data_IF_862426999890
#
_entry.id   IF_862426999890
#
_cell.length_a   1.000
_cell.length_b   1.000
_cell.length_c   1.000
_cell.angle_alpha   90.00
_cell.angle_beta   90.00
_cell.angle_gamma   90.00
#
_symmetry.space_group_name_H-M   'P 1'
#
loop_
_entity.id
_entity.type
_entity.pdbx_description
1 polymer ?
#
# COMPACT_ATOMS: atom_id res chain seq x y z
N UNK A 1 -1.65 -7.20 10.11
CA UNK A 1 -2.25 -5.94 11.08
C UNK A 1 -2.23 -4.60 10.69
N UNK A 2 -3.04 -3.62 10.70
CA UNK A 2 -2.25 -2.40 10.64
C UNK A 2 -3.79 -1.33 10.73
N UNK A 3 -3.27 0.34 10.50
CA UNK A 3 -5.09 1.01 10.69
C UNK A 3 -6.07 0.84 9.75
N UNK A 4 -6.80 1.41 10.70
CA UNK A 4 -8.34 1.54 10.47
C UNK A 4 -8.57 2.42 9.40
N UNK A 5 -8.88 1.87 8.05
CA UNK A 5 -8.98 2.80 6.98
C UNK A 5 -10.42 3.35 7.41
N UNK A 6 -10.20 4.77 6.52
CA UNK A 6 -11.26 6.01 6.99
C UNK A 6 -11.37 6.68 6.19
N UNK A 7 -12.67 7.45 5.48
CA UNK A 7 -12.72 8.12 4.43
C UNK A 7 -12.08 9.98 5.26
N UNK A 8 -11.80 10.99 4.70
CA UNK A 8 -11.60 11.99 5.52
C UNK A 8 -12.65 12.76 5.87
N UNK A 9 -14.03 12.58 5.24
CA UNK A 9 -14.86 13.20 5.61
C UNK A 9 -15.16 12.29 7.17
N UNK A 10 -15.34 11.34 7.10
CA UNK A 10 -16.14 10.35 7.88
C UNK A 10 -14.78 10.85 9.14
N UNK A 11 -13.55 11.06 9.14
CA UNK A 11 -12.80 11.52 10.25
C UNK A 11 -12.66 12.43 10.60
N UNK A 12 -12.89 13.45 9.91
CA UNK A 12 -13.42 15.25 10.35
C UNK A 12 -14.73 15.07 11.07
N UNK A 13 -16.19 13.87 10.84
CA UNK A 13 -17.20 14.16 11.57
C UNK A 13 -16.88 13.37 13.18
N UNK A 14 -16.13 12.25 12.84
CA UNK A 14 -15.35 11.74 13.98
C UNK A 14 -14.25 12.61 15.18
N UNK A 15 -13.87 13.36 14.54
CA UNK A 15 -12.85 13.90 14.87
C UNK A 15 -13.46 15.70 15.75
N UNK A 16 -14.55 15.65 14.91
CA UNK A 16 -15.17 16.93 15.40
C UNK A 16 -16.18 16.67 16.65
N UNK A 17 -16.98 15.51 16.47
CA UNK A 17 -17.91 14.85 18.21
C UNK A 17 -16.83 14.92 18.98
N UNK A 18 -15.84 15.00 18.78
CA UNK A 18 -14.59 14.83 20.29
C UNK A 18 -14.14 16.36 20.46
N UNK A 19 -14.14 17.08 19.82
CA UNK A 19 -13.49 18.21 19.91
C UNK A 19 -14.37 19.46 18.93
N UNK A 20 -15.22 19.90 19.57
CA UNK A 20 -15.63 20.65 19.04
C UNK A 20 -16.17 21.92 18.47
N UNK A 21 -14.53 22.62 19.08
CA UNK A 21 -13.80 23.99 19.11
C UNK A 21 -13.32 24.14 17.60
N UNK A 22 -12.61 23.03 17.44
CA UNK A 22 -12.13 22.60 15.87
C UNK A 22 -12.72 23.06 14.99
N UNK A 23 -11.44 23.83 14.17
CA UNK A 23 -11.92 24.17 12.43
C UNK A 23 -12.19 23.61 11.53
N UNK A 24 -13.27 22.75 11.36
CA UNK A 24 -13.77 21.86 10.26
C UNK A 24 -13.03 21.93 8.73
N UNK A 25 -13.04 23.17 8.04
CA UNK A 25 -12.43 23.62 7.04
C UNK A 25 -10.95 23.59 7.10
N UNK A 26 -10.57 23.83 8.39
CA UNK A 26 -9.47 23.75 8.92
C UNK A 26 -8.42 22.63 8.55
N UNK A 27 -9.12 21.91 9.67
CA UNK A 27 -9.15 20.27 9.37
C UNK A 27 -8.81 19.74 8.07
N UNK A 28 -9.96 19.78 7.70
CA UNK A 28 -10.06 19.29 6.26
C UNK A 28 -8.99 19.53 5.09
N UNK A 29 -8.51 20.78 5.11
CA UNK A 29 -7.57 21.40 4.51
C UNK A 29 -5.99 20.83 5.17
N UNK A 30 -5.60 20.18 6.38
CA UNK A 30 -4.57 20.31 6.84
C UNK A 30 -4.56 18.48 6.58
N UNK A 31 -5.27 17.80 6.89
CA UNK A 31 -5.81 16.57 6.23
C UNK A 31 -5.24 16.17 4.64
N UNK A 32 -6.19 17.09 3.52
CA UNK A 32 -5.83 16.98 2.42
C UNK A 32 -4.26 17.79 2.32
N UNK A 33 -3.59 18.77 2.68
CA UNK A 33 -2.47 18.68 2.55
C UNK A 33 -1.38 17.37 3.07
N UNK A 34 -1.65 17.07 4.32
CA UNK A 34 -0.62 15.53 4.61
C UNK A 34 -1.02 14.36 3.28
N UNK A 35 -2.22 14.20 3.17
CA UNK A 35 -2.56 13.49 2.32
C UNK A 35 -1.56 13.71 0.84
N UNK A 36 -1.67 15.06 0.75
CA UNK A 36 -1.19 15.25 -1.06
C UNK A 36 0.60 14.83 -0.49
N UNK A 37 1.22 15.14 0.40
CA UNK A 37 2.51 14.74 1.20
C UNK A 37 3.09 13.54 0.58
N UNK A 38 2.06 12.98 1.61
CA UNK A 38 2.25 11.35 1.67
C UNK A 38 2.33 10.87 -0.08
N UNK A 39 1.68 11.28 -1.16
CA UNK A 39 1.16 11.14 -2.23
C UNK A 39 2.01 11.54 -3.01
N UNK A 40 3.24 12.72 -3.00
CA UNK A 40 4.25 13.02 -3.41
C UNK A 40 5.48 12.38 -2.57
N UNK A 41 5.70 11.40 -1.80
CA UNK A 41 6.45 10.18 -1.41
C UNK A 41 7.49 10.90 -0.14
N UNK A 42 6.78 12.46 0.13
CA UNK A 42 7.44 12.88 1.73
C UNK A 42 7.47 11.77 2.43
N UNK A 43 8.53 12.00 3.17
CA UNK A 43 8.84 10.14 4.16
C UNK A 43 8.81 11.38 5.40
N UNK A 44 8.88 10.65 6.31
CA UNK A 44 9.30 10.86 7.90
C UNK A 44 10.95 11.05 7.96
N UNK A 45 11.55 11.65 9.09
CA UNK A 45 12.86 11.56 8.78
C UNK A 45 13.57 10.25 9.29
N UNK A 46 12.97 9.32 10.32
CA UNK A 46 13.37 7.56 9.69
C UNK A 46 13.17 7.15 8.69
N UNK A 47 12.81 7.74 7.86
CA UNK A 47 12.92 6.94 6.38
C UNK A 47 10.86 6.39 6.32
N UNK A 48 10.60 5.87 6.76
CA UNK A 48 8.87 5.43 6.72
C UNK A 48 7.94 6.67 6.22
N UNK A 49 7.05 5.80 5.71
CA UNK A 49 5.78 6.87 4.93
C UNK A 49 5.55 7.40 6.37
N UNK A 50 4.32 8.75 6.07
CA UNK A 50 4.27 9.74 6.77
C UNK A 50 3.03 9.27 7.20
N UNK A 51 2.39 9.04 8.59
CA UNK A 51 0.97 8.56 9.08
C UNK A 51 0.38 10.12 8.27
N UNK A 52 -0.72 10.16 7.36
CA UNK A 52 -1.42 11.34 7.37
C UNK A 52 -2.43 11.62 8.58
N UNK A 53 -2.89 11.17 8.78
CA UNK A 53 -3.94 11.86 10.10
C UNK A 53 -2.93 12.46 11.16
N UNK A 54 -1.91 11.40 11.72
CA UNK A 54 -0.91 12.45 12.33
C UNK A 54 -0.31 13.37 11.99
N UNK A 55 0.07 13.55 10.47
CA UNK A 55 0.97 14.59 10.20
C UNK A 55 -0.15 15.73 9.61
N UNK A 56 -1.61 15.83 9.68
CA UNK A 56 -2.02 16.72 9.37
C UNK A 56 -1.82 17.57 11.10
N UNK A 57 -1.87 16.86 12.26
CA UNK A 57 -1.62 17.89 13.24
C UNK A 57 -0.40 17.96 13.89
N UNK A 58 1.02 17.52 13.63
CA UNK A 58 2.26 16.99 14.04
C UNK A 58 3.38 17.79 12.94
N UNK A 59 2.91 17.97 11.46
CA UNK A 59 3.64 17.96 10.54
C UNK A 59 4.47 16.46 10.15
N UNK A 60 4.79 16.39 8.73
CA UNK A 60 5.15 15.37 8.10
C UNK A 60 6.24 14.35 9.05
N UNK A 61 5.61 13.56 9.73
CA UNK A 61 6.10 12.17 10.70
C UNK A 61 4.86 10.83 10.72
N UNK A 62 5.90 10.12 10.36
CA UNK A 62 5.52 8.47 10.66
C UNK A 62 4.64 8.16 12.13
N UNK A 63 3.74 7.11 12.35
CA UNK A 63 3.42 7.18 13.41
C UNK A 63 4.52 6.63 14.61
N UNK A 64 5.27 5.71 14.29
CA UNK A 64 6.35 5.32 15.55
C UNK A 64 7.19 6.78 15.84
N UNK A 65 7.17 7.43 15.33
CA UNK A 65 7.89 8.68 15.54
C UNK A 65 6.81 9.89 16.22
N UNK A 66 5.17 9.92 15.98
CA UNK A 66 4.49 10.36 16.65
C UNK A 66 4.39 9.76 17.82
N UNK A 67 3.65 8.34 18.23
CA UNK A 67 3.38 7.62 19.14
C UNK A 67 4.13 7.14 20.47
N UNK A 68 5.29 6.92 19.26
CA UNK A 68 6.64 5.95 20.02
C UNK A 68 6.17 4.30 19.95
N UNK A 69 4.89 4.23 19.42
CA UNK A 69 4.53 2.64 19.41
C UNK A 69 4.46 2.37 17.84
N UNK A 70 4.69 0.64 17.76
CA UNK A 70 5.24 0.41 16.60
C UNK A 70 4.01 -0.67 16.10
N UNK A 71 2.72 -0.55 16.33
CA UNK A 71 1.31 -1.38 15.48
C UNK A 71 0.30 -0.24 16.06
N UNK A 72 0.06 0.23 14.57
CA UNK A 72 -1.29 1.44 14.80
C UNK A 72 -2.42 0.14 14.57
N UNK A 73 -2.99 -0.85 15.50
CA UNK A 73 -4.25 -1.55 14.74
C UNK A 73 -5.29 -0.90 15.02
N UNK A 74 -5.54 0.21 16.35
CA UNK A 74 -6.72 0.35 16.87
C UNK A 74 -6.57 1.66 16.53
N UNK A 75 -5.47 2.51 15.31
CA UNK A 75 -5.82 4.04 15.06
C UNK A 75 -6.25 3.89 13.39
N UNK A 76 -6.36 5.03 13.53
CA UNK A 76 -7.19 5.52 12.01
C UNK A 76 -6.26 5.64 11.16
N UNK A 77 -6.49 5.35 9.81
CA UNK A 77 -5.39 5.88 8.61
C UNK A 77 -6.67 6.54 7.62
N UNK A 78 -6.13 7.65 6.38
CA UNK A 78 -6.92 7.31 5.40
C UNK A 78 -6.67 6.27 4.48
N UNK A 79 -7.84 5.69 3.70
CA UNK A 79 -8.27 5.01 3.27
C UNK A 79 -7.34 5.25 2.08
N UNK A 80 -6.65 6.20 1.51
CA UNK A 80 -6.03 6.30 0.21
C UNK A 80 -4.69 6.71 0.25
N UNK A 81 -3.86 6.69 1.99
CA UNK A 81 -2.81 6.58 2.72
C UNK A 81 -2.46 5.14 3.37
N UNK A 82 -2.86 4.28 2.79
CA UNK A 82 -2.73 2.75 3.54
C UNK A 82 -2.15 1.73 2.96
N UNK A 83 -2.16 2.34 1.41
CA UNK A 83 -1.06 1.09 0.10
C UNK A 83 0.35 2.22 0.41
N UNK A 84 1.54 1.69 1.19
CA UNK A 84 3.12 2.09 0.47
C UNK A 84 2.71 2.34 -0.75
N UNK A 85 3.04 3.61 -1.12
CA UNK A 85 3.70 3.94 -2.73
C UNK A 85 5.09 2.98 -2.39
N UNK A 86 4.65 1.98 -3.25
CA UNK A 86 6.15 1.79 -4.20
C UNK A 86 6.69 2.72 -4.85
N UNK A 87 8.07 2.32 -4.29
CA UNK A 87 8.97 3.54 -5.55
C UNK A 87 8.72 3.00 -7.04
N UNK A 88 7.91 3.52 -7.52
CA UNK A 88 7.61 3.56 -8.99
C UNK A 88 8.59 4.48 -9.90
N UNK A 89 9.63 4.93 -9.54
CA UNK A 89 10.27 5.77 -10.03
C UNK A 89 11.04 5.03 -11.01
N UNK A 90 10.78 4.97 -12.67
CA UNK A 90 11.79 4.04 -13.71
C UNK A 90 10.43 2.90 -13.61
N UNK A 91 9.18 2.84 -13.77
CA UNK A 91 7.99 1.80 -13.91
C UNK A 91 7.40 2.50 -15.14
N UNK A 92 7.15 1.82 -16.06
CA UNK A 92 6.30 2.59 -16.80
C UNK A 92 5.07 2.49 -16.97
N UNK A 93 4.26 3.46 -17.07
CA UNK A 93 2.63 3.75 -16.94
C UNK A 93 2.29 3.49 -18.25
N UNK A 94 0.92 2.85 -18.53
CA UNK A 94 0.05 2.26 -20.04
C UNK A 94 -0.27 3.69 -20.73
N UNK A 95 -0.96 4.44 -19.97
CA UNK A 95 -1.02 5.89 -20.42
C UNK A 95 0.06 6.85 -21.19
N UNK A 96 1.19 6.59 -20.90
CA UNK A 96 3.01 7.27 -21.67
C UNK A 96 3.35 6.16 -22.40
N UNK A 97 2.49 5.16 -22.48
CA UNK A 97 2.92 3.70 -23.69
C UNK A 97 2.13 4.14 -25.16
N UNK A 98 3.08 4.01 -25.93
CA UNK A 98 2.47 3.86 -27.57
C UNK A 98 1.59 2.93 -27.84
N UNK A 99 0.34 2.73 -27.62
CA UNK A 99 -0.31 1.58 -28.06
C UNK A 99 0.44 0.33 -28.90
N UNK A 100 1.53 0.61 -29.19
CA UNK A 100 1.84 -0.86 -30.16
C UNK A 100 2.84 -1.40 -29.66
N UNK A 101 2.90 -0.41 -28.28
CA UNK A 101 4.63 -1.20 -27.17
C UNK A 101 3.98 -1.13 -26.00
N UNK A 102 2.44 -1.57 -25.68
CA UNK A 102 2.25 -2.43 -24.35
C UNK A 102 2.09 -3.79 -24.74
N UNK A 103 2.91 -3.99 -24.31
CA UNK A 103 2.81 -5.57 -23.94
C UNK A 103 3.29 -6.07 -22.27
N UNK A 104 3.15 -6.89 -21.92
CA UNK A 104 3.51 -7.78 -20.64
C UNK A 104 2.49 -7.14 -19.69
N UNK A 105 2.70 -7.37 -18.24
CA UNK A 105 1.75 -7.31 -17.13
C UNK A 105 1.79 -6.19 -16.35
N UNK A 106 0.50 -5.63 -16.34
CA UNK A 106 0.13 -4.38 -15.42
C UNK A 106 -0.66 -4.36 -14.03
N UNK A 107 -0.53 -3.46 -13.39
CA UNK A 107 -1.30 -3.74 -12.15
C UNK A 107 -2.56 -2.83 -12.11
N UNK A 108 -3.44 -2.78 -11.56
CA UNK A 108 -4.71 -2.15 -11.35
C UNK A 108 -4.74 -0.43 -11.57
N UNK A 109 -3.38 -0.09 -11.17
CA UNK A 109 -3.21 1.24 -11.08
C UNK A 109 -2.51 1.22 -12.60
N UNK A 110 -2.10 0.86 -13.44
CA UNK A 110 -1.70 0.72 -14.81
C UNK A 110 -0.35 0.73 -15.28
N UNK A 111 0.40 0.21 -14.09
CA UNK A 111 2.06 0.08 -13.79
C UNK A 111 1.97 -1.02 -14.32
N UNK A 112 3.75 -1.32 -15.59
CA UNK A 112 4.05 -2.31 -15.45
C UNK A 112 4.87 -2.97 -14.62
N UNK A 113 4.24 -4.00 -14.42
CA UNK A 113 5.13 -5.30 -13.86
C UNK A 113 6.12 -6.06 -14.26
N UNK A 114 7.07 -6.39 -13.46
CA UNK A 114 8.56 -7.29 -13.65
C UNK A 114 8.46 -8.20 -13.19
N UNK A 115 7.91 -8.94 -13.77
CA UNK A 115 8.15 -10.60 -14.02
C UNK A 115 9.07 -10.98 -12.52
N UNK A 116 10.28 -10.90 -13.24
CA UNK A 116 11.78 -11.08 -12.59
C UNK A 116 11.36 -10.71 -11.01
N UNK A 117 11.16 -9.65 -10.94
CA UNK A 117 11.07 -9.30 -9.50
C UNK A 117 10.19 -9.29 -8.62
N UNK A 118 9.31 -10.63 -8.85
CA UNK A 118 7.80 -10.96 -8.20
C UNK A 118 8.85 -12.02 -7.05
N UNK A 119 8.92 -11.47 -5.80
CA UNK A 119 8.87 -11.94 -4.73
C UNK A 119 8.35 -13.85 -4.55
N UNK A 120 9.08 -15.01 -4.51
CA UNK A 120 8.41 -16.00 -4.76
C UNK A 120 8.06 -16.43 -3.30
N UNK A 121 6.99 -16.82 -2.65
CA UNK A 121 7.09 -17.04 -1.09
C UNK A 121 7.79 -18.72 -0.56
N UNK A 122 7.93 -18.56 0.45
CA UNK A 122 8.52 -19.78 0.77
C UNK A 122 7.46 -21.06 0.61
N UNK A 123 5.74 -20.79 0.47
CA UNK A 123 5.48 -22.06 0.47
C UNK A 123 5.40 -22.32 -1.12
N UNK A 124 5.59 -21.78 -2.19
CA UNK A 124 5.57 -21.41 -3.23
C UNK A 124 6.62 -22.82 -3.55
N UNK A 125 7.73 -22.20 -2.85
CA UNK A 125 9.14 -23.03 -3.77
C UNK A 125 9.28 -24.83 -2.85
N UNK A 126 7.98 -25.32 -2.34
CA UNK A 126 7.56 -26.63 -2.10
C UNK A 126 6.25 -26.98 -2.81
N UNK A 127 6.06 -26.16 -3.77
CA UNK A 127 4.91 -26.85 -4.68
C UNK A 127 5.22 -27.63 -5.06
N UNK A 128 4.41 -28.51 -5.93
CA UNK A 128 4.79 -29.41 -7.09
C UNK A 128 4.91 -28.77 -8.38
N UNK A 129 4.15 -27.56 -8.52
CA UNK A 129 4.24 -26.63 -9.52
C UNK A 129 5.09 -25.43 -9.61
N UNK A 130 5.97 -25.48 -8.74
CA UNK A 130 7.42 -24.51 -8.42
C UNK A 130 7.77 -24.00 -9.98
N UNK A 131 8.13 -24.70 -10.42
CA UNK A 131 8.78 -24.89 -11.78
C UNK A 131 8.26 -25.24 -13.19
N UNK A 132 6.96 -25.61 -12.79
CA UNK A 132 6.29 -25.74 -14.22
C UNK A 132 5.82 -24.54 -15.00
N UNK A 133 6.42 -24.24 -16.01
CA UNK A 133 6.34 -23.35 -17.25
C UNK A 133 5.02 -22.60 -17.58
N UNK A 134 4.02 -23.68 -17.43
CA UNK A 134 2.82 -24.04 -17.50
C UNK A 134 1.79 -23.00 -16.87
N UNK A 135 2.63 -23.08 -15.36
CA UNK A 135 1.60 -22.74 -14.09
C UNK A 135 2.40 -21.23 -13.43
N UNK A 136 3.65 -20.85 -14.52
CA UNK A 136 4.14 -19.29 -13.89
C UNK A 136 3.24 -18.38 -14.13
N UNK A 137 2.29 -18.32 -15.34
CA UNK A 137 1.86 -17.15 -15.15
C UNK A 137 0.61 -16.65 -14.21
N UNK A 138 0.11 -17.94 -13.88
CA UNK A 138 -0.98 -17.99 -12.43
C UNK A 138 -0.33 -17.72 -10.85
N UNK A 139 0.62 -18.53 -10.96
CA UNK A 139 1.97 -18.28 -9.53
C UNK A 139 1.78 -16.84 -9.26
N UNK A 140 2.47 -16.24 -10.62
CA UNK A 140 3.03 -15.00 -10.57
C UNK A 140 1.47 -13.79 -10.40
N UNK A 141 0.46 -14.08 -10.67
CA UNK A 141 -0.51 -12.91 -10.73
C UNK A 141 -1.11 -13.39 -9.07
N UNK A 142 -1.02 -14.76 -8.71
CA UNK A 142 -1.61 -14.41 -6.94
C UNK A 142 -0.54 -14.11 -6.26
N UNK A 143 0.60 -14.18 -6.88
CA UNK A 143 2.12 -13.84 -5.66
C UNK A 143 1.77 -12.33 -5.70
N UNK A 144 1.40 -11.58 -6.79
CA UNK A 144 1.21 -9.80 -7.20
C UNK A 144 0.02 -9.81 -6.20
N UNK A 145 -1.51 -10.70 -6.30
CA UNK A 145 -2.05 -9.82 -5.78
C UNK A 145 -2.16 -10.14 -4.29
N UNK A 146 -1.52 -10.96 -3.56
CA UNK A 146 -1.42 -11.10 -2.43
C UNK A 146 0.09 -10.34 -1.82
N UNK A 147 0.68 -9.41 -2.46
CA UNK A 147 2.33 -8.82 -2.55
C UNK A 147 1.87 -8.20 -1.01
N UNK A 148 0.93 -7.61 -0.31
CA UNK A 148 0.84 -6.32 -0.16
C UNK A 148 0.09 -6.99 1.73
N UNK A 149 -0.23 -8.77 1.59
CA UNK A 149 -1.25 -9.77 2.68
C UNK A 149 0.01 -10.23 4.06
N UNK A 150 -0.22 -10.32 5.10
CA UNK A 150 0.90 -10.59 6.13
C UNK A 150 0.81 -12.17 5.69
N UNK A 151 -0.08 -12.65 4.90
CA UNK A 151 0.48 -14.18 4.69
C UNK A 151 -0.22 -14.65 3.05
N UNK A 152 0.42 -14.93 2.79
CA UNK A 152 0.45 -15.78 1.36
C UNK A 152 -0.62 -16.92 1.35
N UNK A 153 -1.17 -17.37 0.74
CA UNK A 153 -2.60 -18.20 0.30
C UNK A 153 -2.75 -18.43 -0.62
N UNK A 154 -2.32 -19.85 -0.76
CA UNK A 154 -2.35 -20.70 -2.78
C UNK A 154 -3.69 -22.15 -2.41
N UNK A 155 -4.32 -21.51 -2.72
CA UNK A 155 -5.41 -22.68 -2.91
C UNK A 155 -5.27 -23.72 -4.12
N UNK A 156 -4.60 -23.72 -4.77
CA UNK A 156 -3.89 -24.43 -5.97
C UNK A 156 -2.79 -25.21 -5.25
N UNK A 157 -1.83 -25.07 -4.44
CA UNK A 157 -0.82 -25.29 -3.59
C UNK A 157 -1.39 -26.65 -3.25
N UNK A 158 0.08 -27.87 -4.21
CA UNK A 158 0.00 -29.29 -3.67
C UNK A 158 1.03 -29.62 -3.60
N UNK A 159 1.64 -30.01 -2.24
CA UNK A 159 3.36 -30.18 -1.62
C UNK A 159 3.92 -31.35 -2.62
N UNK A 160 5.12 -31.43 -2.83
CA UNK A 160 6.06 -32.09 -3.59
C UNK A 160 6.21 -33.34 -2.32
N UNK A 161 6.09 -34.35 -2.90
CA UNK A 161 5.80 -35.34 -2.06
C UNK A 161 7.46 -35.60 -2.47
N UNK A 162 8.24 -36.27 -1.51
CA UNK A 162 9.51 -36.50 -1.67
C UNK A 162 9.70 -38.04 -1.29
#
# INVERSE_FOLDING_TARGET
MGFKKISIEKYVELHLKSNPSENKNDLEKRLKSALKDYKNGIKCSCGNDIWVIGSAAVGNSCFTCITGESEPTDDYEIDSAIKKQENRKGQRHIDKMNPSEIHGFFDDDGYEINSELIKKPSLCLTCVHNDDPNEEFLCNMNRIDQKHENEFKCFAYIKIEI
#
